data_IF_156347557220
#
_entry.id   IF_156347557220
#
_cell.length_a   1.000
_cell.length_b   1.000
_cell.length_c   1.000
_cell.angle_alpha   90.00
_cell.angle_beta   90.00
_cell.angle_gamma   90.00
#
_symmetry.space_group_name_H-M   'P 1'
#
loop_
_entity.id
_entity.type
_entity.pdbx_description
1 polymer ?
#
# COMPACT_ATOMS: atom_id res chain seq x y z
N UNK A 1 -8.81 -8.67 -10.17
CA UNK A 1 -7.85 -8.84 -9.14
C UNK A 1 -7.40 -7.79 -8.03
N UNK A 2 -6.81 -6.74 -9.26
CA UNK A 2 -6.44 -5.47 -8.70
C UNK A 2 -7.50 -4.70 -7.29
N UNK A 3 -9.12 -5.24 -7.27
CA UNK A 3 -10.29 -5.06 -6.49
C UNK A 3 -9.95 -5.48 -4.97
N UNK A 4 -10.06 -6.94 -5.19
CA UNK A 4 -9.53 -7.38 -3.69
C UNK A 4 -8.18 -7.41 -2.91
N UNK A 5 -6.98 -6.50 -3.94
CA UNK A 5 -6.13 -6.48 -3.33
C UNK A 5 -6.25 -5.07 -2.60
N UNK A 6 -6.65 -4.28 -3.22
CA UNK A 6 -7.23 -2.69 -2.80
C UNK A 6 -8.49 -3.05 -1.69
N UNK A 7 -8.78 -3.17 -1.86
CA UNK A 7 -10.29 -3.26 -0.12
C UNK A 7 -9.02 -4.29 0.78
N UNK A 8 -8.04 -5.65 0.76
CA UNK A 8 -7.41 -6.08 1.57
C UNK A 8 -6.58 -4.72 2.35
N UNK A 9 -5.85 -3.72 1.59
CA UNK A 9 -5.05 -2.94 1.79
C UNK A 9 -6.01 -1.84 2.45
N UNK A 10 -6.69 -1.05 1.65
CA UNK A 10 -7.85 -0.35 2.26
C UNK A 10 -7.87 -1.02 3.74
N UNK A 11 -8.49 -1.77 4.23
CA UNK A 11 -8.95 -2.43 5.63
C UNK A 11 -7.63 -2.30 6.64
N UNK A 12 -6.58 -2.53 6.18
CA UNK A 12 -4.85 -2.68 6.77
C UNK A 12 -5.07 -1.10 6.89
N UNK A 13 -4.70 -0.01 5.93
CA UNK A 13 -4.93 1.52 6.34
C UNK A 13 -5.84 1.89 7.22
N UNK A 14 -6.89 1.44 6.71
CA UNK A 14 -7.90 1.98 8.04
C UNK A 14 -7.52 1.70 9.47
N UNK A 15 -7.38 -0.01 9.66
CA UNK A 15 -6.86 -0.23 11.25
C UNK A 15 -6.29 -0.21 11.68
N UNK A 16 -5.00 0.48 11.39
CA UNK A 16 -3.82 0.83 11.62
C UNK A 16 -3.81 2.64 11.74
N UNK A 17 -4.11 2.94 10.63
CA UNK A 17 -4.10 4.85 10.89
C UNK A 17 -5.23 5.44 11.42
N UNK A 18 -6.39 4.67 12.13
CA UNK A 18 -7.63 5.60 12.24
C UNK A 18 -7.20 6.32 13.17
N UNK A 19 -7.52 7.54 13.72
CA UNK A 19 -7.26 8.08 14.55
C UNK A 19 -5.50 8.54 15.45
N UNK A 20 -4.91 7.85 14.44
CA UNK A 20 -3.43 8.17 14.59
C UNK A 20 -2.77 9.62 14.31
N UNK A 21 -1.87 10.14 15.22
CA UNK A 21 -1.10 11.26 14.76
C UNK A 21 0.22 11.24 13.96
N UNK A 22 0.17 11.71 13.20
CA UNK A 22 1.85 11.91 13.26
C UNK A 22 2.96 12.24 13.88
N UNK A 23 3.73 10.97 14.27
CA UNK A 23 5.12 11.33 14.62
C UNK A 23 6.32 10.74 13.76
N UNK A 24 7.76 11.55 13.73
CA UNK A 24 8.37 11.05 12.60
C UNK A 24 9.06 9.43 12.99
N UNK A 25 9.79 9.38 14.04
CA UNK A 25 10.30 8.42 14.93
C UNK A 25 9.23 6.78 14.59
N UNK A 26 7.82 7.05 15.61
CA UNK A 26 7.11 6.16 15.17
C UNK A 26 6.22 5.78 13.90
N UNK A 27 5.91 6.44 12.97
CA UNK A 27 6.01 6.42 11.39
C UNK A 27 6.91 5.96 10.64
N UNK A 28 8.43 6.08 10.99
CA UNK A 28 9.15 5.31 10.25
C UNK A 28 9.10 3.61 10.61
N UNK A 29 9.10 3.24 11.91
CA UNK A 29 8.79 2.14 11.80
C UNK A 29 7.28 1.94 11.28
N UNK A 30 5.74 2.36 11.81
CA UNK A 30 4.90 1.71 11.19
C UNK A 30 4.82 1.48 9.88
N UNK A 31 5.58 2.53 8.91
CA UNK A 31 5.67 2.27 7.48
C UNK A 31 6.19 0.88 7.16
N UNK A 32 7.05 0.43 7.81
CA UNK A 32 7.54 -0.91 8.23
C UNK A 32 6.51 -2.34 8.07
N UNK A 33 5.81 -1.54 9.43
CA UNK A 33 4.80 -2.34 10.07
C UNK A 33 3.54 -2.81 8.82
N UNK A 34 3.12 -1.23 8.23
CA UNK A 34 2.42 -1.39 7.31
C UNK A 34 2.74 -2.38 5.91
N UNK A 35 3.49 -2.03 5.44
CA UNK A 35 4.33 -3.52 4.55
C UNK A 35 4.28 -4.36 4.43
N UNK A 36 4.92 -4.82 5.71
CA UNK A 36 4.57 -6.01 6.02
C UNK A 36 3.44 -6.79 6.27
N UNK A 37 2.64 -5.93 6.70
CA UNK A 37 0.92 -6.22 7.09
C UNK A 37 -0.20 -6.34 5.89
N UNK A 38 0.12 -5.38 5.00
CA UNK A 38 -0.43 -5.73 3.37
C UNK A 38 -0.07 -6.93 3.07
N UNK A 39 1.84 -7.22 2.70
CA UNK A 39 1.74 -8.18 1.62
C UNK A 39 1.77 -9.36 2.43
N UNK A 40 1.82 -9.43 4.25
CA UNK A 40 1.25 -10.73 4.60
C UNK A 40 -0.53 -11.31 4.46
N UNK A 41 -1.31 -10.04 4.55
CA UNK A 41 -3.03 -10.44 4.05
C UNK A 41 -3.06 -10.39 2.60
N UNK A 42 -2.30 -9.75 1.53
CA UNK A 42 -2.46 -10.03 0.00
C UNK A 42 -1.44 -11.21 -0.24
N UNK A 43 -1.37 -11.98 0.42
CA UNK A 43 -0.80 -13.36 0.60
C UNK A 43 -1.23 -14.06 0.75
N UNK A 44 -2.27 -14.32 1.62
CA UNK A 44 -3.59 -15.11 1.78
C UNK A 44 -4.50 -15.80 0.97
N UNK A 45 -4.42 -14.57 0.00
CA UNK A 45 -5.24 -15.12 -1.61
C UNK A 45 -4.31 -15.85 -2.24
N UNK A 46 -3.21 -16.27 -1.73
CA UNK A 46 -2.96 -17.79 -2.29
C UNK A 46 -2.55 -17.63 -3.93
N UNK A 47 -2.04 -16.65 -4.33
CA UNK A 47 -1.47 -16.06 -5.65
C UNK A 47 -0.89 -17.11 -6.46
N UNK A 48 -0.73 -17.59 -7.20
CA UNK A 48 0.04 -18.40 -7.84
C UNK A 48 0.72 -17.96 -8.84
N UNK A 49 2.20 -18.31 -8.86
CA UNK A 49 3.15 -17.38 -10.28
C UNK A 49 2.99 -16.48 -10.25
N UNK A 50 2.99 -15.42 -8.79
CA UNK A 50 3.08 -13.80 -8.98
C UNK A 50 3.76 -13.88 -7.56
N UNK A 51 5.11 -12.67 -8.17
CA UNK A 51 5.71 -12.27 -7.02
C UNK A 51 4.98 -10.81 -6.65
N UNK A 52 5.03 -10.56 -5.41
CA UNK A 52 4.48 -9.59 -4.81
C UNK A 52 5.35 -8.28 -4.54
N UNK A 53 5.38 -7.20 -4.56
CA UNK A 53 6.17 -5.92 -4.21
C UNK A 53 5.10 -5.10 -3.88
N UNK A 54 5.17 -4.84 -2.49
CA UNK A 54 4.58 -3.69 -1.45
C UNK A 54 5.67 -2.74 -1.41
N UNK A 55 4.85 -1.37 -1.67
CA UNK A 55 5.02 -0.27 -1.22
C UNK A 55 4.20 0.83 -0.49
N UNK A 56 4.94 1.64 0.27
CA UNK A 56 3.84 2.37 1.33
C UNK A 56 4.58 4.03 1.38
N UNK A 57 3.56 5.30 0.95
CA UNK A 57 4.52 6.49 1.41
C UNK A 57 3.45 6.82 2.64
N UNK A 58 4.22 6.98 3.79
CA UNK A 58 3.04 7.31 4.61
C UNK A 58 3.71 8.89 5.25
N UNK A 59 2.95 10.05 5.24
CA UNK A 59 3.35 11.47 5.51
C UNK A 59 2.61 12.27 6.54
N UNK A 60 3.18 13.22 6.69
CA UNK A 60 1.96 14.23 7.83
C UNK A 60 1.20 14.74 6.79
N UNK A 61 0.09 15.16 7.15
CA UNK A 61 -0.97 16.16 6.37
C UNK A 61 -1.11 17.41 7.19
N UNK A 62 -0.15 18.46 6.43
CA UNK A 62 -0.61 19.83 7.02
C UNK A 62 -1.36 20.66 5.89
N UNK A 63 -2.41 19.88 5.21
CA UNK A 63 -2.81 20.57 4.12
C UNK A 63 -2.34 21.00 2.71
N UNK A 64 -0.59 20.13 2.60
CA UNK A 64 -0.41 20.24 1.26
C UNK A 64 -0.77 19.29 0.37
N UNK A 65 -0.16 19.72 -1.22
CA UNK A 65 -0.45 19.14 -1.78
C UNK A 65 0.39 17.78 -2.51
N UNK A 66 0.24 16.59 -2.34
CA UNK A 66 0.82 15.84 -2.92
C UNK A 66 0.63 14.55 -3.58
N UNK A 67 1.50 14.39 -5.00
CA UNK A 67 0.98 13.47 -5.94
C UNK A 67 1.79 12.01 -5.77
N UNK A 68 1.45 11.05 -5.89
CA UNK A 68 2.91 9.47 -5.89
C UNK A 68 1.80 9.34 -7.49
N UNK A 69 3.14 8.97 -8.45
CA UNK A 69 3.34 8.32 -9.63
C UNK A 69 3.97 7.21 -9.83
N UNK A 70 3.64 6.22 -10.52
CA UNK A 70 4.48 5.22 -10.88
C UNK A 70 4.21 4.89 -12.27
N UNK A 71 5.64 4.24 -12.71
CA UNK A 71 5.36 3.92 -14.29
C UNK A 71 6.25 2.43 -14.34
N UNK A 72 5.66 1.34 -15.28
CA UNK A 72 6.69 -0.02 -14.94
C UNK A 72 6.58 -0.37 -16.29
N UNK A 73 7.42 -1.29 -16.55
CA UNK A 73 7.83 -1.93 -18.03
C UNK A 73 7.60 -3.41 -17.43
N UNK A 74 6.64 -3.66 -18.24
CA UNK A 74 6.22 -5.21 -17.27
C UNK A 74 5.03 -6.02 -18.07
N UNK A 75 4.43 -7.26 -18.75
CA UNK A 75 3.85 -7.69 -19.55
C UNK A 75 2.17 -7.03 -18.89
N UNK A 76 1.66 -6.33 -20.17
CA UNK A 76 0.52 -5.50 -19.56
C UNK A 76 -1.10 -7.00 -19.99
N UNK A 77 -0.81 -8.26 -20.05
CA UNK A 77 -1.32 -8.85 -20.09
C UNK A 77 -1.80 -9.78 -18.94
N UNK A 78 -0.41 -10.12 -18.44
CA UNK A 78 0.11 -10.70 -17.00
C UNK A 78 0.75 -10.52 -15.38
N UNK A 79 0.55 -9.06 -15.70
CA UNK A 79 0.99 -8.31 -14.75
C UNK A 79 0.09 -6.97 -13.85
N UNK A 80 -0.01 -6.49 -13.11
CA UNK A 80 -0.56 -5.70 -12.58
C UNK A 80 -0.82 -4.78 -11.49
N UNK A 81 -1.08 -3.91 -10.87
CA UNK A 81 -1.10 -3.41 -9.71
C UNK A 81 -2.14 -2.88 -8.98
N UNK A 82 -2.29 -2.35 -7.71
CA UNK A 82 -3.02 -2.23 -7.23
C UNK A 82 -2.75 -1.00 -6.15
N UNK A 83 -3.70 0.13 -6.13
CA UNK A 83 -3.12 1.51 -5.44
C UNK A 83 -4.33 1.94 -4.94
N UNK A 84 -3.97 2.39 -3.36
CA UNK A 84 -5.16 2.56 -2.36
C UNK A 84 -4.45 3.94 -1.29
N UNK A 85 -5.25 4.91 -1.69
CA UNK A 85 -5.12 6.02 -0.20
C UNK A 85 -5.65 6.08 0.37
N UNK A 86 -5.42 6.77 1.75
CA UNK A 86 -6.12 7.10 2.90
C UNK A 86 -5.03 8.54 3.58
N UNK A 87 -6.33 8.82 4.20
CA UNK A 87 -5.98 10.50 4.78
C UNK A 87 -6.78 10.30 6.13
N UNK A 88 -6.63 10.95 7.32
CA UNK A 88 -6.79 11.27 8.15
C UNK A 88 -6.74 12.79 8.74
N UNK A 89 -6.98 13.69 9.54
CA UNK A 89 -7.05 14.95 10.11
C UNK A 89 -5.23 15.27 9.91
N UNK A 90 -3.96 14.42 10.66
CA UNK A 90 -3.24 14.51 10.73
C UNK A 90 -2.09 13.84 9.67
N UNK A 91 -2.82 12.63 9.12
CA UNK A 91 -1.52 11.95 8.34
C UNK A 91 -1.95 11.52 7.04
N UNK A 92 -1.63 11.18 5.75
CA UNK A 92 -1.56 10.13 4.53
C UNK A 92 -1.14 9.43 4.68
N UNK A 93 -1.72 8.00 3.86
CA UNK A 93 -0.93 7.33 3.03
C UNK A 93 -1.12 6.79 2.22
N UNK A 94 -0.27 6.23 1.52
CA UNK A 94 -0.56 5.94 -0.16
C UNK A 94 0.08 4.68 -0.29
N UNK A 95 -0.79 3.24 -0.20
CA UNK A 95 -0.44 2.42 -0.32
C UNK A 95 -0.66 1.99 -1.79
N UNK A 96 1.15 1.39 -2.50
CA UNK A 96 0.62 0.54 -4.00
C UNK A 96 1.02 -1.38 -3.54
N UNK A 97 0.78 -1.59 -4.43
CA UNK A 97 1.23 -3.63 -4.40
C UNK A 97 0.90 -3.67 -5.83
N UNK A 98 2.09 -4.48 -6.40
CA UNK A 98 2.40 -4.62 -7.83
C UNK A 98 2.43 -6.33 -7.76
N UNK A 99 1.49 -6.76 -8.70
CA UNK A 99 1.79 -8.39 -8.96
C UNK A 99 2.57 -8.93 -10.48
N UNK A 100 3.35 -9.04 -10.09
CA UNK A 100 4.51 -9.75 -11.47
C UNK A 100 4.48 -11.20 -11.28
N UNK A 101 3.73 -11.52 -12.44
CA UNK A 101 4.02 -12.55 -13.07
C UNK A 101 5.55 -13.34 -13.24
N UNK A 102 5.42 -14.75 -12.54
CA UNK A 102 6.98 -15.21 -12.60
C UNK A 102 6.86 -16.95 -13.18
N UNK A 103 7.59 -17.18 -14.04
CA UNK A 103 6.76 -18.29 -15.13
C UNK A 103 7.92 -19.49 -14.42
#
# INVERSE_FOLDING_TARGET
>A
MAHKVEEAMKEVLQARLTGMDYDHASCNMLSKELVADIHRKVKEFAWKRYRLVCHVTLGQDCGQGVQVASRCVWDAKNDNYACVRFSNKNLFAVAQCYGVYFE
#
